data_IF_975723311110
#
_entry.id   IF_975723311110
#
_cell.length_a   1.000
_cell.length_b   1.000
_cell.length_c   1.000
_cell.angle_alpha   90.00
_cell.angle_beta   90.00
_cell.angle_gamma   90.00
#
_symmetry.space_group_name_H-M   'P 1'
#
loop_
_entity.id
_entity.type
_entity.pdbx_description
1 polymer ?
#
# COMPACT_ATOMS: atom_id res chain seq x y z
N UNK A 1 16.12 23.27 -55.41
CA UNK A 1 16.29 24.35 -54.21
C UNK A 1 18.15 24.47 -54.58
N UNK A 2 18.14 25.64 -54.45
CA UNK A 2 19.93 25.92 -54.89
C UNK A 2 20.63 25.79 -53.51
N UNK A 3 21.60 24.66 -53.57
CA UNK A 3 22.58 24.50 -52.43
C UNK A 3 23.20 25.32 -51.78
N UNK A 4 22.68 25.50 -50.66
CA UNK A 4 23.17 26.46 -49.62
C UNK A 4 22.08 27.78 -48.58
N UNK A 5 20.79 27.43 -49.26
CA UNK A 5 20.06 27.66 -48.33
C UNK A 5 20.56 27.31 -46.78
N UNK A 6 19.95 27.84 -46.09
CA UNK A 6 19.48 27.50 -44.52
C UNK A 6 18.08 27.06 -44.34
N UNK A 7 18.30 25.62 -43.41
CA UNK A 7 17.01 24.93 -43.60
C UNK A 7 15.79 25.62 -42.82
N UNK A 8 14.32 25.73 -43.95
CA UNK A 8 13.06 26.55 -43.68
C UNK A 8 13.16 25.61 -42.41
N UNK A 9 13.19 26.74 -41.17
CA UNK A 9 12.56 26.38 -39.91
C UNK A 9 11.36 26.76 -39.53
N UNK A 10 10.56 25.93 -39.85
CA UNK A 10 8.94 25.71 -39.81
C UNK A 10 8.40 27.10 -38.32
N UNK A 11 7.87 28.03 -38.98
CA UNK A 11 7.28 28.65 -38.02
C UNK A 11 6.48 28.41 -36.33
N UNK A 12 6.47 28.59 -35.68
CA UNK A 12 5.65 28.14 -34.06
C UNK A 12 4.21 27.25 -34.55
N UNK A 13 3.54 28.81 -35.26
CA UNK A 13 1.88 28.69 -35.79
C UNK A 13 2.37 27.34 -36.90
N UNK A 14 3.01 27.42 -37.83
CA UNK A 14 2.90 25.91 -38.55
C UNK A 14 3.08 24.92 -37.87
N UNK A 15 4.21 24.68 -37.06
CA UNK A 15 4.36 23.19 -35.78
C UNK A 15 2.61 22.94 -35.18
N UNK A 16 1.90 24.10 -34.92
CA UNK A 16 0.95 24.20 -34.17
C UNK A 16 0.00 23.62 -34.85
N UNK A 17 -0.38 23.92 -36.35
CA UNK A 17 -1.70 23.80 -37.64
C UNK A 17 -1.03 22.21 -37.89
N UNK A 18 0.20 21.70 -37.73
CA UNK A 18 0.02 20.38 -38.11
C UNK A 18 -0.55 19.54 -37.05
N UNK A 19 -0.03 19.96 -36.26
CA UNK A 19 -0.10 19.12 -34.53
C UNK A 19 -1.04 19.10 -34.10
N UNK A 20 -2.69 19.84 -34.80
CA UNK A 20 -4.12 20.22 -34.57
C UNK A 20 -4.74 18.89 -35.06
N UNK A 21 -4.11 17.92 -35.52
CA UNK A 21 -4.98 16.98 -35.55
C UNK A 21 -5.30 16.14 -34.02
N UNK A 22 -6.54 15.74 -34.02
CA UNK A 22 -6.92 15.35 -32.96
C UNK A 22 -6.44 14.34 -31.85
N UNK A 23 -5.73 15.18 -30.75
CA UNK A 23 -4.84 14.61 -29.98
C UNK A 23 -5.75 13.18 -29.27
N UNK A 24 -4.64 12.00 -29.60
CA UNK A 24 -4.86 10.57 -29.32
C UNK A 24 -5.57 10.51 -27.92
N UNK A 25 -6.85 9.71 -27.31
CA UNK A 25 -7.03 9.60 -26.23
C UNK A 25 -6.11 9.37 -24.95
N UNK A 26 -5.68 10.10 -24.39
CA UNK A 26 -4.68 10.07 -22.99
C UNK A 26 -3.45 10.98 -23.30
N UNK A 27 -3.28 11.49 -24.00
CA UNK A 27 -2.41 12.63 -24.86
C UNK A 27 -2.67 14.22 -24.26
N UNK A 28 -2.35 14.35 -23.50
CA UNK A 28 -2.82 15.92 -22.74
C UNK A 28 -1.56 17.14 -23.22
N UNK A 29 -2.10 17.56 -24.47
CA UNK A 29 -1.30 19.08 -24.37
C UNK A 29 -0.36 19.87 -22.98
N UNK A 30 0.30 20.32 -23.45
CA UNK A 30 1.15 20.90 -22.27
C UNK A 30 -0.25 22.05 -21.79
N UNK A 31 -0.58 22.82 -22.23
CA UNK A 31 -1.69 23.72 -21.74
C UNK A 31 -2.44 23.08 -20.89
N UNK A 32 -2.51 21.99 -20.85
CA UNK A 32 -3.68 21.02 -20.07
C UNK A 32 -3.16 20.77 -18.62
N UNK A 33 -2.00 20.17 -18.83
CA UNK A 33 -0.92 19.71 -18.17
C UNK A 33 -0.37 21.53 -16.78
N UNK A 34 -0.05 22.19 -17.54
CA UNK A 34 -0.02 23.42 -17.10
C UNK A 34 -1.48 23.73 -16.59
N UNK A 35 -2.32 24.15 -16.76
CA UNK A 35 -3.93 24.30 -16.17
C UNK A 35 -4.30 23.58 -15.24
N UNK A 36 -3.93 22.10 -14.94
CA UNK A 36 -3.66 21.34 -14.11
C UNK A 36 -3.00 21.53 -12.48
N UNK A 37 -1.95 21.58 -12.86
CA UNK A 37 -1.11 22.43 -12.15
C UNK A 37 -1.11 23.70 -11.21
N UNK A 38 -1.43 24.79 -12.17
CA UNK A 38 -2.15 25.87 -12.02
C UNK A 38 -3.25 25.68 -10.77
N UNK A 39 -4.16 24.69 -11.12
CA UNK A 39 -5.49 24.34 -10.30
C UNK A 39 -5.20 23.92 -9.18
N UNK A 40 -4.42 23.11 -9.12
CA UNK A 40 -4.05 22.35 -7.85
C UNK A 40 -2.95 23.47 -6.56
N UNK A 41 -2.36 24.04 -7.24
CA UNK A 41 -1.43 25.23 -6.70
C UNK A 41 -2.36 26.52 -6.07
N UNK A 42 -3.59 26.44 -6.96
CA UNK A 42 -4.63 27.11 -6.36
C UNK A 42 -5.15 26.76 -5.09
N UNK A 43 -5.21 25.79 -5.26
CA UNK A 43 -6.55 25.13 -4.29
C UNK A 43 -5.48 24.62 -3.20
N UNK A 44 -4.48 24.08 -3.33
CA UNK A 44 -3.17 24.33 -2.34
C UNK A 44 -3.25 25.34 -1.39
N UNK A 45 -3.25 26.49 -1.92
CA UNK A 45 -2.76 27.82 -1.60
C UNK A 45 -4.14 27.97 -0.79
N UNK A 46 -5.51 27.20 -1.12
CA UNK A 46 -6.61 27.83 -0.48
C UNK A 46 -6.48 27.31 0.67
N UNK A 47 -6.00 26.33 0.81
CA UNK A 47 -5.72 25.70 2.42
C UNK A 47 -4.96 26.05 3.48
N UNK A 48 -4.96 27.87 4.22
CA UNK A 48 -5.21 28.47 4.44
C UNK A 48 -4.76 27.41 5.97
N UNK A 49 -3.93 27.22 6.44
CA UNK A 49 -3.16 26.68 7.71
C UNK A 49 -3.48 25.40 7.78
N UNK A 50 -3.78 24.57 6.87
CA UNK A 50 -3.97 22.89 6.93
C UNK A 50 -2.57 22.66 6.23
N UNK A 51 -1.82 22.30 7.13
CA UNK A 51 -0.01 22.47 7.00
C UNK A 51 -0.19 21.26 6.48
N UNK A 52 -0.24 20.89 5.19
CA UNK A 52 0.69 19.79 4.61
C UNK A 52 1.75 19.54 4.97
N UNK A 53 2.25 19.03 5.51
CA UNK A 53 4.20 19.23 5.73
C UNK A 53 4.46 18.29 4.29
N UNK A 54 5.09 19.45 3.03
CA UNK A 54 6.06 18.92 2.44
C UNK A 54 7.50 18.64 3.30
N UNK A 55 7.56 16.73 3.78
CA UNK A 55 8.36 16.53 4.53
C UNK A 55 8.00 15.64 5.55
N UNK A 56 9.32 14.85 5.82
CA UNK A 56 8.61 14.01 6.82
C UNK A 56 8.18 14.78 7.59
N UNK A 57 6.65 13.90 8.28
CA UNK A 57 5.53 14.50 9.35
C UNK A 57 5.99 14.20 10.73
N UNK A 58 6.13 14.85 11.83
CA UNK A 58 6.43 14.21 12.94
C UNK A 58 6.08 12.75 13.56
N UNK A 59 4.46 12.39 13.05
CA UNK A 59 4.20 11.08 12.79
C UNK A 59 4.46 9.98 11.93
N UNK A 60 5.31 10.54 11.02
CA UNK A 60 5.87 8.97 9.73
C UNK A 60 7.58 8.76 10.52
N UNK A 61 7.99 9.55 11.82
CA UNK A 61 8.48 8.39 12.60
C UNK A 61 8.52 7.22 12.61
N UNK A 62 9.04 6.13 12.50
CA UNK A 62 8.73 4.72 12.54
C UNK A 62 8.52 4.60 14.18
N UNK A 63 7.08 4.02 14.22
CA UNK A 63 6.82 4.06 15.53
C UNK A 63 6.50 2.16 15.42
N UNK A 64 6.46 1.65 16.85
CA UNK A 64 6.09 0.55 16.82
C UNK A 64 4.19 0.45 17.24
N UNK A 65 3.64 -0.27 16.20
CA UNK A 65 2.22 -0.25 15.97
C UNK A 65 1.78 -1.47 16.83
N UNK A 66 2.76 -2.53 16.40
CA UNK A 66 1.62 -3.56 17.01
C UNK A 66 2.82 -4.75 17.16
N UNK A 67 3.00 -5.39 18.57
CA UNK A 67 3.72 -6.86 17.88
C UNK A 67 2.33 -8.06 18.24
N UNK A 68 2.48 -9.10 17.69
CA UNK A 68 2.30 -10.56 17.30
C UNK A 68 2.70 -11.37 17.19
N UNK A 69 2.51 -11.68 18.56
CA UNK A 69 3.37 -13.23 18.55
C UNK A 69 2.34 -14.52 17.98
N UNK A 70 2.72 -15.18 17.58
CA UNK A 70 1.90 -16.23 16.67
C UNK A 70 2.59 -17.81 16.97
N UNK A 71 2.22 -18.90 17.51
CA UNK A 71 2.84 -20.37 17.56
C UNK A 71 1.77 -20.61 16.35
N UNK A 72 2.78 -21.53 15.35
CA UNK A 72 2.29 -22.07 14.31
C UNK A 72 2.67 -23.45 14.64
N UNK A 73 1.49 -24.54 14.44
CA UNK A 73 1.48 -25.88 14.47
C UNK A 73 1.43 -26.23 13.27
N UNK A 74 1.86 -28.05 13.19
CA UNK A 74 2.12 -28.32 12.22
C UNK A 74 0.69 -29.63 11.90
N UNK A 75 0.01 -29.59 10.87
CA UNK A 75 -1.36 -30.27 10.29
C UNK A 75 -1.11 -31.15 11.56
N UNK A 76 -0.19 -32.40 11.72
CA UNK A 76 -0.52 -33.27 12.80
C UNK A 76 -1.09 -32.82 14.06
N UNK A 77 -0.05 -31.68 14.09
CA UNK A 77 -0.50 -31.35 15.46
C UNK A 77 -1.84 -30.49 15.93
N UNK A 78 -1.79 -30.04 14.99
CA UNK A 78 -2.95 -28.67 14.77
C UNK A 78 -4.38 -29.88 15.32
N UNK A 79 -4.12 -31.29 14.72
CA UNK A 79 -5.43 -32.28 14.59
C UNK A 79 -5.74 -32.46 16.27
N UNK A 80 -4.73 -32.35 16.93
CA UNK A 80 -5.28 -32.57 19.09
C UNK A 80 -5.42 -31.31 19.50
N UNK A 81 -6.55 -31.33 19.91
CA UNK A 81 -6.89 -30.08 20.36
C UNK A 81 -6.45 -29.70 22.03
N UNK A 82 -5.77 -30.49 22.82
CA UNK A 82 -5.40 -30.57 23.90
C UNK A 82 -4.26 -29.46 23.57
N UNK A 83 -3.38 -29.76 22.37
CA UNK A 83 -2.31 -28.97 21.90
C UNK A 83 -2.26 -27.76 21.99
N UNK A 84 -3.58 -27.31 21.33
CA UNK A 84 -3.97 -26.03 21.06
C UNK A 84 -4.58 -25.43 22.30
N UNK A 85 -4.81 -26.01 22.97
CA UNK A 85 -5.32 -25.22 24.27
C UNK A 85 -4.06 -25.16 25.11
N UNK A 86 -3.35 -25.86 25.15
CA UNK A 86 -2.02 -25.51 25.83
C UNK A 86 -1.43 -24.53 25.53
N UNK A 87 -1.49 -24.56 23.95
CA UNK A 87 -0.45 -23.15 23.70
C UNK A 87 -1.69 -22.20 23.82
N UNK A 88 -2.90 -22.13 24.37
CA UNK A 88 -3.49 -21.06 24.32
C UNK A 88 -3.65 -20.97 25.86
N UNK A 89 -3.39 -21.44 26.65
CA UNK A 89 -3.32 -21.04 28.35
C UNK A 89 -1.80 -20.35 28.27
N UNK A 90 -0.56 -21.38 27.58
CA UNK A 90 0.76 -20.56 27.63
C UNK A 90 0.59 -18.92 26.88
N UNK A 91 0.45 -18.59 26.29
CA UNK A 91 0.41 -17.76 24.81
C UNK A 91 -0.37 -16.85 26.14
N UNK A 92 -0.90 -16.98 26.77
CA UNK A 92 -2.03 -16.60 27.29
C UNK A 92 -0.99 -15.80 28.77
N UNK A 93 -0.60 -16.98 29.66
CA UNK A 93 0.12 -16.55 30.56
C UNK A 93 1.70 -15.72 30.30
N UNK A 94 1.89 -15.71 28.76
CA UNK A 94 3.23 -14.55 28.38
C UNK A 94 2.43 -13.53 28.32
N UNK A 95 1.80 -13.53 27.28
CA UNK A 95 1.14 -12.27 26.66
C UNK A 95 0.26 -11.03 27.53
N UNK A 96 -0.78 -11.86 28.74
CA UNK A 96 -1.66 -11.18 29.46
C UNK A 96 -2.92 -11.40 28.83
N UNK A 97 -2.71 -11.13 27.99
CA UNK A 97 -4.05 -11.41 26.75
C UNK A 97 -4.48 -13.03 26.36
N UNK A 98 -6.00 -13.09 26.30
CA UNK A 98 -6.34 -14.46 25.60
C UNK A 98 -6.41 -14.26 24.23
N UNK A 99 -5.50 -15.45 23.71
CA UNK A 99 -4.89 -15.34 22.03
C UNK A 99 -6.27 -16.05 21.65
N UNK A 100 -6.18 -15.91 20.20
CA UNK A 100 -6.97 -16.41 19.43
C UNK A 100 -6.45 -17.46 18.79
N UNK A 101 -7.25 -18.69 18.10
CA UNK A 101 -7.22 -19.64 17.23
C UNK A 101 -6.85 -19.20 15.97
N UNK A 102 -6.27 -19.73 15.33
CA UNK A 102 -5.74 -19.04 13.58
C UNK A 102 -6.56 -20.33 12.73
N UNK A 103 -7.34 -20.31 12.15
CA UNK A 103 -7.53 -21.41 11.02
C UNK A 103 -7.30 -21.09 9.67
N UNK A 104 -6.84 -22.58 9.53
CA UNK A 104 -6.36 -22.43 7.42
C UNK A 104 -7.28 -21.25 6.73
N UNK A 105 -7.00 -20.71 5.89
CA UNK A 105 -7.72 -19.74 4.78
C UNK A 105 -8.13 -20.50 3.57
N UNK A 106 -7.20 -21.66 3.50
CA UNK A 106 -6.93 -22.30 2.00
C UNK A 106 -6.54 -24.12 2.65
N UNK A 107 -7.42 -24.96 1.34
CA UNK A 107 -6.86 -26.32 1.14
C UNK A 107 -5.83 -26.53 0.50
N UNK A 108 -4.41 -26.74 1.20
CA UNK A 108 -3.21 -27.51 1.08
C UNK A 108 -2.85 -28.86 0.74
N UNK A 109 -3.45 -29.72 -0.10
CA UNK A 109 -3.32 -31.13 0.45
C UNK A 109 -1.52 -31.58 0.68
N UNK A 110 -0.50 -30.86 0.27
CA UNK A 110 0.84 -31.34 0.47
C UNK A 110 0.67 -31.05 1.91
N UNK A 111 0.41 -30.19 2.78
CA UNK A 111 0.53 -30.23 4.19
C UNK A 111 -0.75 -30.60 5.14
N UNK A 112 -2.04 -31.08 4.00
CA UNK A 112 -2.57 -31.85 4.97
C UNK A 112 -3.71 -30.78 5.37
N UNK A 113 -3.92 -29.62 4.72
CA UNK A 113 -4.57 -28.79 5.65
C UNK A 113 -6.10 -28.35 5.26
N UNK A 114 -7.21 -28.49 5.75
CA UNK A 114 -8.59 -28.15 5.08
C UNK A 114 -8.50 -26.59 5.51
N UNK A 115 -9.61 -26.24 4.63
CA UNK A 115 -9.87 -24.59 5.06
C UNK A 115 -10.65 -25.15 6.23
N UNK A 116 -10.81 -23.77 7.51
CA UNK A 116 -11.05 -24.37 8.31
C UNK A 116 -10.86 -24.44 9.81
N UNK A 117 -9.29 -25.74 9.73
CA UNK A 117 -9.06 -25.90 10.13
C UNK A 117 -8.16 -24.94 11.02
N UNK A 118 -8.08 -25.41 12.62
CA UNK A 118 -7.31 -24.69 13.30
C UNK A 118 -5.09 -24.96 12.94
N UNK A 119 -4.62 -23.91 12.69
CA UNK A 119 -2.94 -24.03 12.40
C UNK A 119 -2.47 -23.61 13.52
N UNK A 120 -3.15 -22.73 14.32
CA UNK A 120 -2.20 -22.32 15.79
C UNK A 120 -3.12 -21.41 16.54
N UNK A 121 -2.33 -20.63 17.24
CA UNK A 121 -2.55 -19.66 18.29
C UNK A 121 -1.83 -18.38 17.81
N UNK A 122 -2.23 -17.47 17.73
CA UNK A 122 -2.00 -15.95 17.59
C UNK A 122 -2.62 -14.55 18.56
N UNK A 123 -1.97 -13.62 19.48
CA UNK A 123 -1.97 -12.82 19.36
C UNK A 123 -1.84 -11.19 19.35
N UNK A 124 -2.22 -10.18 19.26
CA UNK A 124 -1.75 -8.79 18.90
C UNK A 124 -2.04 -7.96 20.13
N UNK A 125 -0.63 -7.64 20.16
CA UNK A 125 -0.45 -6.84 21.40
C UNK A 125 -0.12 -5.45 20.89
N UNK A 126 -0.92 -4.60 21.67
CA UNK A 126 -1.20 -2.69 21.09
C UNK A 126 -0.36 -1.57 22.45
N UNK A 127 -0.11 -0.48 22.31
CA UNK A 127 0.08 0.52 23.20
C UNK A 127 0.94 -0.27 24.59
N UNK A 128 0.69 -0.22 25.66
CA UNK A 128 1.22 -0.08 26.67
C UNK A 128 1.33 -1.54 27.40
N UNK A 129 0.70 -2.44 26.56
CA UNK A 129 0.81 -4.33 26.68
C UNK A 129 2.12 -4.43 25.67
N UNK A 130 2.56 -3.68 24.90
CA UNK A 130 3.71 -4.29 24.39
C UNK A 130 5.06 -3.37 24.93
#
# INVERSE_FOLDING_TARGET
GKPGGRPYQKTYEEIKEQLSGRLRVGVETEDVQLDRVAKRTKWLKTLKGKFVPTGAKPWDQPAFKKVCLQVRLQSKQASNTKLINQCTEELRRISGKHPRVVNSRKNIAQWGWRRGYPCGVAVNIYGQLM
#
